data_IF_756910594202
#
_entry.id   IF_756910594202
#
_cell.length_a   1.000
_cell.length_b   1.000
_cell.length_c   1.000
_cell.angle_alpha   90.00
_cell.angle_beta   90.00
_cell.angle_gamma   90.00
#
_symmetry.space_group_name_H-M   'P 1'
#
loop_
_entity.id
_entity.type
_entity.pdbx_description
1 polymer ?
#
# COMPACT_ATOMS: atom_id res chain seq x y z
N UNK A 1 -0.58 -5.35 -6.58
CA UNK A 1 -1.70 -5.87 -7.11
C UNK A 1 -2.86 -5.60 -5.49
N UNK A 2 -4.31 -5.32 -5.46
CA UNK A 2 -4.72 -5.63 -4.16
C UNK A 2 -4.88 -7.17 -4.33
N UNK A 3 -5.57 -7.81 -3.19
CA UNK A 3 -5.36 -9.37 -2.98
C UNK A 3 -6.94 -9.59 -3.82
N UNK A 4 -6.75 -10.71 -4.26
CA UNK A 4 -8.09 -10.78 -4.70
C UNK A 4 -9.33 -11.33 -3.80
N UNK A 5 -10.19 -10.90 -4.15
CA UNK A 5 -11.77 -10.96 -3.30
C UNK A 5 -11.86 -9.78 -2.63
N UNK A 6 -10.86 -8.84 -2.68
CA UNK A 6 -11.27 -7.19 -2.13
C UNK A 6 -12.00 -6.46 -2.86
N UNK A 7 -13.31 -6.02 -1.92
CA UNK A 7 -14.80 -5.65 -2.29
C UNK A 7 -15.10 -4.24 -1.42
N UNK A 8 -15.67 -3.21 -2.24
CA UNK A 8 -16.79 -2.44 -1.37
C UNK A 8 -18.12 -3.23 -1.23
N UNK A 9 -18.55 -3.04 0.20
CA UNK A 9 -19.66 -3.56 0.32
C UNK A 9 -20.63 -2.08 0.94
N UNK A 10 -21.80 -2.01 0.26
CA UNK A 10 -22.56 -0.68 0.19
C UNK A 10 -23.94 -1.41 0.75
N UNK A 11 -24.77 -1.08 1.63
CA UNK A 11 -25.87 -0.85 1.96
C UNK A 11 -26.53 0.01 1.53
N UNK A 12 -27.99 -0.58 1.01
CA UNK A 12 -28.80 0.40 0.32
C UNK A 12 -30.68 -0.48 0.73
N UNK A 13 -31.16 1.14 0.55
CA UNK A 13 -32.43 0.64 1.06
C UNK A 13 -33.78 1.24 -0.35
N UNK A 14 -34.98 0.33 -0.24
CA UNK A 14 -35.67 0.81 -0.98
C UNK A 14 -35.40 -0.20 -2.45
N UNK A 15 -34.91 -0.70 -3.00
CA UNK A 15 -33.89 -1.25 -3.75
C UNK A 15 -35.17 -1.61 -5.02
N UNK A 16 -36.49 -1.54 -4.42
CA UNK A 16 -37.55 -2.14 -5.30
C UNK A 16 -37.90 -3.09 -6.60
N UNK A 17 -36.75 -3.73 -6.56
CA UNK A 17 -36.38 -4.62 -7.20
C UNK A 17 -35.73 -4.72 -9.02
N UNK A 18 -35.38 -2.91 -8.88
CA UNK A 18 -34.97 -2.43 -9.70
C UNK A 18 -33.40 -3.23 -10.64
N UNK A 19 -32.72 -3.08 -11.26
CA UNK A 19 -31.68 -3.21 -12.26
C UNK A 19 -30.73 -1.91 -11.49
N UNK A 20 -29.91 -2.29 -11.14
CA UNK A 20 -28.55 -1.26 -11.17
C UNK A 20 -27.25 -1.62 -11.68
N UNK A 21 -26.67 -0.62 -12.45
CA UNK A 21 -25.05 -0.73 -12.80
C UNK A 21 -24.16 0.03 -11.83
N UNK A 22 -23.48 -0.49 -11.12
CA UNK A 22 -22.40 -0.32 -10.30
C UNK A 22 -21.26 -0.19 -10.97
N UNK A 23 -20.13 0.73 -10.80
CA UNK A 23 -18.42 0.80 -11.05
C UNK A 23 -18.27 1.77 -10.14
N UNK A 24 -16.81 1.32 -10.54
CA UNK A 24 -15.57 2.25 -9.36
C UNK A 24 -14.49 3.17 -10.52
N UNK A 25 -15.06 3.96 -11.17
CA UNK A 25 -13.94 5.20 -11.55
C UNK A 25 -12.37 4.63 -11.26
N UNK A 26 -12.28 4.56 -11.90
CA UNK A 26 -10.40 4.44 -11.73
C UNK A 26 -10.05 6.04 -10.28
N UNK A 27 -8.99 5.18 -10.18
CA UNK A 27 -8.65 6.27 -8.90
C UNK A 27 -7.19 5.65 -7.97
N UNK A 28 -5.97 6.64 -8.65
CA UNK A 28 -4.80 5.61 -7.72
C UNK A 28 -4.34 4.10 -8.72
N UNK A 29 -5.09 3.68 -9.93
CA UNK A 29 -5.16 2.48 -10.56
C UNK A 29 -5.93 1.31 -9.74
N UNK A 30 -6.87 1.68 -8.87
CA UNK A 30 -7.87 0.50 -8.51
C UNK A 30 -9.49 1.10 -9.20
N UNK A 31 -9.65 0.32 -9.72
CA UNK A 31 -10.70 0.13 -10.31
C UNK A 31 -11.86 -0.98 -10.33
N UNK A 32 -13.47 -0.65 -10.82
CA UNK A 32 -13.80 -2.20 -11.13
C UNK A 32 -14.84 -1.40 -12.33
N UNK A 33 -14.76 -2.42 -13.63
CA UNK A 33 -15.61 -2.19 -14.29
C UNK A 33 -16.94 -1.95 -14.09
N UNK A 34 -17.48 -1.12 -14.94
CA UNK A 34 -19.22 -1.81 -14.87
C UNK A 34 -20.02 -3.07 -14.99
N UNK A 35 -20.59 -3.25 -13.70
CA UNK A 35 -20.97 -4.56 -13.19
C UNK A 35 -23.15 -4.38 -12.87
N UNK A 36 -23.87 -5.40 -13.46
CA UNK A 36 -25.29 -4.70 -13.31
C UNK A 36 -25.91 -6.00 -12.46
N UNK A 37 -26.34 -5.43 -11.70
CA UNK A 37 -26.28 -6.40 -10.16
C UNK A 37 -27.91 -5.79 -9.93
N UNK A 38 -28.88 -6.78 -9.48
CA UNK A 38 -30.80 -6.69 -9.19
C UNK A 38 -30.80 -6.65 -7.57
N UNK A 39 -31.34 -5.17 -7.79
CA UNK A 39 -31.56 -4.81 -5.94
C UNK A 39 -32.79 -5.44 -5.62
N UNK A 40 -32.99 -5.70 -4.16
CA UNK A 40 -33.55 -6.50 -3.41
C UNK A 40 -35.25 -6.01 -3.78
N UNK A 41 -35.73 -7.16 -4.06
CA UNK A 41 -37.67 -6.45 -4.03
C UNK A 41 -37.91 -6.30 -2.63
N UNK A 42 -39.06 -5.49 -2.30
CA UNK A 42 -39.38 -5.20 -1.10
C UNK A 42 -40.71 -6.66 -0.80
N UNK A 43 -40.62 -6.74 0.38
CA UNK A 43 -41.02 -7.71 1.10
C UNK A 43 -42.21 -7.36 2.62
N UNK A 44 -43.29 -8.15 2.30
CA UNK A 44 -44.33 -8.04 3.84
C UNK A 44 -43.31 -7.49 4.85
N UNK A 45 -42.22 -7.32 5.63
CA UNK A 45 -40.73 -7.45 6.00
C UNK A 45 -40.09 -6.50 6.00
N UNK A 46 -39.87 -6.19 4.57
CA UNK A 46 -38.41 -5.67 4.33
C UNK A 46 -38.77 -4.33 2.82
N UNK A 47 -38.55 -3.14 3.17
CA UNK A 47 -38.64 -2.01 2.11
C UNK A 47 -37.81 -2.55 0.39
N UNK A 48 -37.29 -3.81 0.57
CA UNK A 48 -36.40 -3.83 -0.28
C UNK A 48 -34.79 -3.20 -0.06
N UNK A 49 -34.51 -3.72 1.20
CA UNK A 49 -33.17 -3.13 1.64
C UNK A 49 -32.36 -4.86 1.16
N UNK A 50 -30.78 -3.83 0.84
CA UNK A 50 -30.06 -4.99 0.86
C UNK A 50 -28.48 -4.40 0.77
N UNK A 51 -27.84 -5.27 0.23
CA UNK A 51 -26.06 -4.82 0.19
C UNK A 51 -25.92 -4.93 -1.29
N UNK A 52 -24.82 -4.30 -1.86
CA UNK A 52 -24.31 -4.54 -3.50
C UNK A 52 -22.86 -4.70 -2.79
N UNK A 53 -21.90 -5.58 -3.44
CA UNK A 53 -20.47 -5.82 -3.37
C UNK A 53 -19.94 -5.39 -4.73
N UNK A 54 -18.79 -4.27 -4.68
CA UNK A 54 -18.43 -3.89 -6.10
C UNK A 54 -17.06 -4.34 -5.71
N UNK A 55 -16.04 -5.60 -6.34
CA UNK A 55 -15.15 -6.16 -6.39
C UNK A 55 -14.34 -4.88 -6.92
N UNK A 56 -12.57 -4.48 -6.14
CA UNK A 56 -12.22 -3.94 -6.51
C UNK A 56 -10.73 -4.69 -7.26
N UNK A 57 -10.67 -3.79 -8.35
CA UNK A 57 -9.34 -4.58 -9.03
C UNK A 57 -8.46 -3.38 -9.69
N UNK A 58 -7.03 -3.72 -9.83
CA UNK A 58 -5.98 -2.76 -10.04
C UNK A 58 -4.88 -3.11 -9.04
N UNK A 59 -3.96 -2.43 -9.48
CA UNK A 59 -2.56 -2.21 -8.06
C UNK A 59 -2.66 -0.68 -7.91
N UNK A 60 -2.41 -0.32 -6.57
CA UNK A 60 -1.94 1.10 -6.42
C UNK A 60 -1.00 1.38 -7.01
N UNK A 61 -0.99 2.87 -7.54
CA UNK A 61 0.21 3.37 -7.68
C UNK A 61 1.17 4.62 -7.00
N UNK A 62 0.58 4.73 -5.83
CA UNK A 62 0.82 5.48 -4.88
C UNK A 62 0.21 4.96 -3.64
N UNK A 63 0.66 5.28 -2.40
CA UNK A 63 0.08 5.23 -1.11
C UNK A 63 -0.29 6.49 -0.46
N UNK A 64 -0.76 5.85 1.10
CA UNK A 64 -1.20 6.88 1.41
C UNK A 64 -2.75 6.99 1.61
N UNK A 65 -3.73 8.12 2.11
CA UNK A 65 -4.95 8.43 2.28
C UNK A 65 -5.28 8.85 0.60
N UNK A 66 -7.06 7.94 0.13
CA UNK A 66 -7.36 8.76 -0.47
C UNK A 66 -8.87 7.86 -0.42
N UNK A 67 -9.85 8.48 -1.38
CA UNK A 67 -11.42 8.56 -1.53
C UNK A 67 -11.75 7.60 -2.34
N UNK A 68 -11.84 6.27 -2.33
CA UNK A 68 -12.79 5.45 -3.50
C UNK A 68 -14.39 5.94 -3.65
N UNK A 69 -14.62 6.50 -5.00
CA UNK A 69 -15.75 6.68 -5.55
C UNK A 69 -16.80 6.08 -6.08
N UNK A 70 -17.18 4.67 -5.86
CA UNK A 70 -17.88 4.00 -6.29
C UNK A 70 -19.28 4.94 -6.72
N UNK A 71 -19.73 4.51 -8.56
CA UNK A 71 -21.14 5.23 -8.79
C UNK A 71 -22.47 3.94 -8.83
N UNK A 72 -23.39 4.08 -8.63
CA UNK A 72 -24.17 3.29 -8.96
C UNK A 72 -25.56 4.20 -9.56
N UNK A 73 -25.56 3.62 -10.29
CA UNK A 73 -26.84 4.23 -11.80
C UNK A 73 -27.82 3.29 -11.23
N UNK A 74 -29.29 3.74 -11.34
CA UNK A 74 -30.73 2.86 -11.71
C UNK A 74 -31.45 3.56 -12.55
N UNK A 75 -31.43 3.48 -13.74
CA UNK A 75 -32.52 4.20 -14.56
C UNK A 75 -31.47 5.42 -15.57
N UNK A 76 -31.73 6.55 -15.13
CA UNK A 76 -31.42 7.51 -15.78
C UNK A 76 -30.78 8.58 -14.20
N UNK A 77 -30.95 7.45 -13.09
CA UNK A 77 -30.63 8.27 -11.81
C UNK A 77 -29.04 7.65 -11.24
N UNK A 78 -28.09 8.70 -11.28
CA UNK A 78 -26.81 8.74 -10.77
C UNK A 78 -26.25 8.98 -8.97
N UNK A 79 -25.54 7.87 -8.33
CA UNK A 79 -25.87 8.36 -6.91
C UNK A 79 -23.92 7.64 -6.81
N UNK A 80 -23.13 9.10 -6.12
CA UNK A 80 -22.23 8.31 -6.08
C UNK A 80 -21.80 8.46 -4.07
N UNK A 81 -21.08 8.02 -3.32
CA UNK A 81 -20.20 8.07 -2.28
C UNK A 81 -18.85 8.02 -1.94
N UNK A 82 -18.67 8.99 -1.41
CA UNK A 82 -17.12 9.13 -1.45
C UNK A 82 -16.69 8.19 0.42
N UNK A 83 -15.39 7.11 0.24
CA UNK A 83 -15.37 6.35 1.10
C UNK A 83 -13.65 6.05 1.37
N UNK A 84 -13.25 6.58 2.44
CA UNK A 84 -12.12 6.72 2.60
C UNK A 84 -11.18 5.09 2.69
N UNK A 85 -10.04 5.17 2.04
CA UNK A 85 -9.22 4.16 2.11
C UNK A 85 -7.81 4.29 2.41
N UNK A 86 -6.84 3.69 3.06
CA UNK A 86 -5.39 3.57 2.60
C UNK A 86 -4.84 3.20 2.29
N UNK A 87 -3.83 3.30 1.20
CA UNK A 87 -3.08 2.59 0.89
C UNK A 87 -1.58 2.39 1.65
N UNK A 88 -1.60 1.57 2.35
CA UNK A 88 0.53 0.84 2.78
C UNK A 88 0.88 0.84 1.64
N UNK A 89 2.17 1.07 1.72
CA UNK A 89 4.05 0.83 1.27
C UNK A 89 3.56 -0.50 1.04
N UNK A 90 4.21 -0.92 0.54
CA UNK A 90 4.18 -1.78 -0.09
C UNK A 90 5.64 -2.76 0.99
N UNK A 91 6.71 -1.50 1.11
CA UNK A 91 7.58 -1.49 2.20
C UNK A 91 7.74 -0.10 2.71
N UNK A 92 7.82 -0.67 4.48
CA UNK A 92 7.98 0.71 5.02
C UNK A 92 9.25 0.46 5.59
N UNK A 93 10.12 1.43 6.00
CA UNK A 93 11.60 1.89 6.62
C UNK A 93 11.13 2.03 8.26
N UNK A 94 11.78 1.57 9.15
CA UNK A 94 11.82 2.42 10.45
C UNK A 94 13.41 3.28 10.61
N UNK A 95 13.50 3.82 10.46
CA UNK A 95 15.21 4.27 11.19
C UNK A 95 15.49 4.59 12.24
N UNK A 96 13.87 4.79 13.27
CA UNK A 96 14.35 4.74 14.70
C UNK A 96 14.81 3.05 15.36
N UNK A 97 14.02 1.92 14.61
CA UNK A 97 14.52 0.83 15.30
C UNK A 97 15.45 0.04 14.23
N UNK A 98 16.15 0.98 13.49
CA UNK A 98 17.68 0.91 12.95
C UNK A 98 18.51 1.10 13.83
N UNK A 99 19.59 0.08 13.79
CA UNK A 99 21.17 0.19 14.62
C UNK A 99 21.91 0.27 13.33
N UNK A 100 22.67 1.10 13.70
CA UNK A 100 24.15 1.30 13.30
C UNK A 100 25.29 0.61 14.00
N UNK A 101 26.26 -0.62 13.11
CA UNK A 101 27.29 -0.74 14.20
C UNK A 101 28.53 -0.57 13.46
N UNK A 102 29.79 -0.78 13.90
CA UNK A 102 31.01 -0.70 13.22
C UNK A 102 32.10 0.15 14.01
N UNK A 103 33.23 0.61 14.00
CA UNK A 103 34.19 1.45 13.94
C UNK A 103 34.68 2.43 12.95
N UNK A 104 33.86 3.82 13.26
CA UNK A 104 33.90 5.30 12.63
C UNK A 104 34.96 5.89 13.28
N UNK A 105 36.03 6.43 12.56
CA UNK A 105 37.00 7.03 13.23
C UNK A 105 37.60 7.73 11.62
N UNK A 106 37.26 9.32 12.01
CA UNK A 106 38.05 10.32 11.09
C UNK A 106 39.35 9.98 10.58
N UNK A 107 39.79 9.71 9.00
CA UNK A 107 41.03 9.00 8.53
C UNK A 107 41.34 7.70 8.62
N UNK A 108 39.95 7.10 8.82
CA UNK A 108 40.69 6.03 9.43
C UNK A 108 39.51 4.53 8.16
N UNK A 109 39.44 3.56 7.68
CA UNK A 109 38.62 2.92 6.83
C UNK A 109 37.78 2.00 8.12
N UNK A 110 36.30 2.07 7.82
CA UNK A 110 35.63 1.62 8.38
C UNK A 110 35.52 -0.12 9.04
N UNK A 111 35.86 -0.03 10.28
CA UNK A 111 35.82 -1.94 10.52
C UNK A 111 34.60 -2.35 10.94
N UNK A 112 33.98 -3.53 10.15
CA UNK A 112 32.65 -3.70 10.47
C UNK A 112 31.51 -3.08 10.18
N UNK A 113 31.66 -2.12 9.68
CA UNK A 113 30.42 -1.41 9.30
C UNK A 113 29.39 -2.36 8.79
N UNK A 114 28.15 -2.16 9.34
CA UNK A 114 26.64 -2.70 9.49
C UNK A 114 25.68 -1.52 9.98
N UNK A 115 24.67 -1.50 8.28
CA UNK A 115 23.34 -1.15 9.27
C UNK A 115 22.37 -2.15 9.52
N UNK A 116 21.94 -2.53 10.36
CA UNK A 116 20.73 -3.60 10.47
C UNK A 116 19.09 -2.60 10.63
N UNK A 117 19.10 -2.48 9.15
CA UNK A 117 17.99 -1.69 8.76
C UNK A 117 16.73 -1.98 8.71
N UNK A 118 15.61 -1.96 9.80
CA UNK A 118 14.26 -2.24 9.65
C UNK A 118 13.15 -1.92 9.10
N UNK A 119 12.37 -3.05 8.52
CA UNK A 119 11.81 -3.05 7.65
C UNK A 119 10.66 -3.25 8.06
N UNK A 120 8.92 -3.59 7.34
CA UNK A 120 7.94 -3.78 7.44
C UNK A 120 7.58 -4.20 5.46
N UNK A 121 7.28 -5.32 5.16
CA UNK A 121 7.16 -5.48 4.13
C UNK A 121 5.65 -6.80 3.91
N UNK A 122 4.81 -6.00 3.28
CA UNK A 122 3.25 -7.09 2.91
C UNK A 122 3.26 -8.05 1.63
N UNK A 123 5.01 -8.29 1.41
CA UNK A 123 4.98 -9.45 0.28
C UNK A 123 6.64 -9.21 0.07
N UNK A 124 6.88 -10.54 -0.60
CA UNK A 124 8.34 -10.68 -1.16
C UNK A 124 8.52 -10.23 -2.24
N UNK A 125 10.18 -9.60 -1.44
CA UNK A 125 9.84 -8.32 -2.65
C UNK A 125 11.89 -8.42 -3.12
N UNK A 126 11.63 -8.34 -4.55
CA UNK A 126 13.84 -7.40 -4.48
C UNK A 126 13.76 -5.93 -4.28
N UNK A 127 14.71 -5.93 -3.88
CA UNK A 127 15.01 -4.17 -3.49
C UNK A 127 16.70 -3.97 -3.86
N UNK A 128 16.60 -3.00 -4.42
CA UNK A 128 17.93 -2.14 -4.58
C UNK A 128 18.51 -1.38 -3.53
N UNK A 129 19.58 -1.51 -2.84
CA UNK A 129 20.05 -0.78 -2.01
C UNK A 129 21.53 -0.15 -2.41
N UNK A 130 21.31 1.52 -2.12
CA UNK A 130 22.56 1.99 -2.34
C UNK A 130 22.62 3.28 -1.63
N UNK A 131 23.33 3.88 -1.26
CA UNK A 131 23.43 5.45 -0.63
C UNK A 131 24.62 6.33 -1.58
N UNK A 132 24.45 7.34 -1.50
CA UNK A 132 25.24 8.90 -1.71
C UNK A 132 26.29 8.90 -1.14
N UNK A 133 27.64 8.73 -1.40
CA UNK A 133 28.27 8.88 -0.47
C UNK A 133 28.43 10.38 0.55
N UNK A 134 28.32 10.33 2.06
CA UNK A 134 28.44 10.96 2.63
C UNK A 134 29.44 11.42 3.57
N UNK A 135 30.57 12.43 3.65
CA UNK A 135 31.40 12.72 4.35
C UNK A 135 32.17 11.25 4.73
N UNK A 136 32.71 10.97 3.32
CA UNK A 136 33.46 9.37 3.23
C UNK A 136 33.15 7.68 3.17
N UNK A 137 31.83 8.22 4.18
CA UNK A 137 30.94 6.79 3.86
C UNK A 137 30.00 6.92 2.66
N UNK A 138 29.72 5.54 2.68
CA UNK A 138 29.25 4.83 1.55
C UNK A 138 28.67 3.27 1.36
N UNK A 139 27.48 3.21 1.32
CA UNK A 139 26.99 1.57 1.05
C UNK A 139 27.16 1.48 -0.94
N UNK A 140 27.65 0.69 -1.05
CA UNK A 140 28.08 0.08 -2.68
C UNK A 140 26.81 -0.66 -2.78
N UNK A 141 26.25 0.24 -4.27
CA UNK A 141 24.65 -0.77 -4.86
C UNK A 141 24.36 -2.51 -4.32
N UNK A 142 23.85 -2.65 -3.83
CA UNK A 142 23.59 -4.12 -4.52
C UNK A 142 21.92 -4.91 -3.85
N UNK A 143 21.59 -6.08 -4.41
CA UNK A 143 20.49 -6.34 -5.08
C UNK A 143 19.83 -7.21 -3.61
N UNK A 144 18.91 -7.25 -2.74
CA UNK A 144 18.42 -8.09 -1.70
C UNK A 144 17.18 -8.03 -1.99
N UNK A 145 16.93 -9.87 -1.14
CA UNK A 145 15.46 -10.21 -0.90
C UNK A 145 15.03 -9.96 -0.08
N UNK A 146 13.63 -9.02 0.23
CA UNK A 146 12.60 -8.97 1.35
C UNK A 146 11.89 -10.09 1.38
N UNK A 147 11.93 -10.89 2.45
CA UNK A 147 10.33 -11.46 2.72
C UNK A 147 9.32 -10.94 3.34
N UNK A 148 8.07 -11.60 3.28
CA UNK A 148 6.97 -10.60 3.50
C UNK A 148 7.35 -11.04 5.38
N UNK A 149 7.26 -9.89 6.08
CA UNK A 149 7.72 -9.64 7.49
C UNK A 149 6.56 -8.11 7.88
N UNK A 150 5.26 -8.22 8.13
CA UNK A 150 4.16 -7.34 8.44
C UNK A 150 4.77 -7.29 9.37
N UNK A 151 5.28 -7.74 10.36
CA UNK A 151 5.79 -7.53 11.84
C UNK A 151 6.76 -6.86 11.72
N UNK A 152 7.87 -6.84 10.78
CA UNK A 152 8.81 -6.53 11.07
C UNK A 152 10.14 -7.38 10.69
N UNK A 153 10.97 -7.09 9.86
CA UNK A 153 11.87 -7.64 9.28
C UNK A 153 13.25 -7.05 9.69
N UNK A 154 14.49 -7.35 9.44
CA UNK A 154 15.81 -6.72 9.57
C UNK A 154 16.62 -6.91 8.20
N UNK A 155 17.25 -6.09 7.26
CA UNK A 155 18.00 -6.26 6.06
C UNK A 155 19.75 -5.65 6.50
N UNK A 156 20.46 -6.46 6.59
CA UNK A 156 21.96 -6.28 7.07
C UNK A 156 22.39 -5.37 6.12
N UNK A 157 22.85 -3.81 5.54
CA UNK A 157 23.44 -2.57 5.04
C UNK A 157 24.89 -2.78 5.41
N UNK A 158 26.06 -3.23 4.49
CA UNK A 158 27.40 -3.51 4.84
C UNK A 158 27.68 -1.80 4.64
N UNK A 159 28.34 -1.13 5.03
CA UNK A 159 29.10 0.54 5.12
C UNK A 159 30.40 0.41 5.46
N UNK A 160 31.01 1.26 4.51
CA UNK A 160 32.24 0.85 3.90
C UNK A 160 32.85 2.68 3.85
N UNK A 161 33.89 2.77 3.30
CA UNK A 161 34.50 4.13 3.60
C UNK A 161 35.71 4.55 4.60
N UNK A 162 35.93 5.68 4.31
CA UNK A 162 36.74 6.50 5.69
C UNK A 162 36.24 8.12 5.41
N UNK A 163 35.82 7.80 6.91
CA UNK A 163 35.06 8.82 7.23
C UNK A 163 36.40 9.97 7.11
N UNK A 164 35.64 11.72 6.74
CA UNK A 164 36.36 12.73 6.55
C UNK A 164 35.96 13.81 7.39
N UNK A 165 34.62 13.71 8.19
CA UNK A 165 34.55 14.81 9.26
C UNK A 165 33.72 14.35 10.11
N UNK A 166 33.73 14.95 11.00
CA UNK A 166 32.55 14.71 12.52
C UNK A 166 31.44 14.78 11.98
N UNK A 167 30.62 13.85 11.79
CA UNK A 167 28.73 13.86 11.71
C UNK A 167 28.04 14.68 12.54
N UNK A 168 27.23 15.91 12.52
CA UNK A 168 26.28 16.00 13.28
C UNK A 168 24.97 15.55 13.84
#
# INVERSE_FOLDING_TARGET
AVAQGTKITLAYTNGLGKSAQVLLPEVNGLYCDPIDVRLASPTSSDNGNGTVEIPVSGTPTASGSMNLRPVIRVGEYEVFISIPATVTPAIALDAAASVVTGTFRIGQAIANGNIALHYTSYANQEVTVSADEVSGISIAEFTASLPAAPSGGTLDVPVTGTPSDYGT
#
